data_IF_356391618778
#
_entry.id   IF_356391618778
#
_cell.length_a   1.000
_cell.length_b   1.000
_cell.length_c   1.000
_cell.angle_alpha   90.00
_cell.angle_beta   90.00
_cell.angle_gamma   90.00
#
_symmetry.space_group_name_H-M   'P 1'
#
loop_
_entity.id
_entity.type
_entity.pdbx_description
1 polymer ?
#
# COMPACT_ATOMS: atom_id res chain seq x y z
N UNK A 1 -8.79 23.90 7.87
CA UNK A 1 -9.41 22.49 6.86
C UNK A 1 -8.63 21.96 6.16
N UNK A 2 -6.90 22.22 6.05
CA UNK A 2 -6.04 21.92 5.16
C UNK A 2 -5.59 20.64 5.06
N UNK A 3 -5.28 20.46 6.84
CA UNK A 3 -4.66 19.03 7.77
C UNK A 3 -6.07 17.90 7.93
N UNK A 4 -7.18 18.27 7.86
CA UNK A 4 -8.16 17.15 7.48
C UNK A 4 -8.23 16.46 6.55
N UNK A 5 -7.90 17.56 5.64
CA UNK A 5 -7.65 17.24 4.27
C UNK A 5 -6.87 16.21 3.89
N UNK A 6 -5.55 16.53 4.07
CA UNK A 6 -4.05 15.83 4.28
C UNK A 6 -4.54 14.52 4.46
N UNK A 7 -5.09 13.97 6.08
CA UNK A 7 -5.21 13.04 6.71
C UNK A 7 -6.29 11.90 6.16
N UNK A 8 -7.54 12.53 5.61
CA UNK A 8 -8.18 12.13 5.19
C UNK A 8 -7.92 11.20 3.90
N UNK A 9 -7.30 12.14 3.30
CA UNK A 9 -6.14 11.53 1.71
C UNK A 9 -5.85 10.37 2.06
N UNK A 10 -4.86 10.91 2.77
CA UNK A 10 -3.46 9.59 3.36
C UNK A 10 -4.50 8.24 4.00
N UNK A 11 -5.85 8.15 4.82
CA UNK A 11 -6.42 7.37 5.30
C UNK A 11 -6.93 6.32 3.65
N UNK A 12 -7.17 7.18 2.92
CA UNK A 12 -7.63 6.57 2.09
C UNK A 12 -7.01 5.66 0.86
N UNK A 13 -5.83 6.47 0.90
CA UNK A 13 -4.82 5.95 0.27
C UNK A 13 -4.00 4.33 0.67
N UNK A 14 -4.32 4.51 2.10
CA UNK A 14 -3.60 3.13 2.93
C UNK A 14 -4.45 2.20 2.62
N UNK A 15 -5.64 2.37 3.01
CA UNK A 15 -7.34 1.59 2.49
C UNK A 15 -7.01 0.81 1.05
N UNK A 16 -6.64 1.93 0.05
CA UNK A 16 -6.61 1.19 -0.97
C UNK A 16 -5.74 0.32 -1.44
N UNK A 17 -4.33 0.60 -0.75
CA UNK A 17 -3.03 -0.05 -0.83
C UNK A 17 -3.21 -1.41 0.33
N UNK A 18 -3.57 -1.43 1.18
CA UNK A 18 -4.32 -2.45 2.34
C UNK A 18 -4.78 -3.56 1.15
N UNK A 19 -6.30 -2.84 0.93
CA UNK A 19 -7.12 -3.89 -0.64
C UNK A 19 -6.09 -4.51 -1.51
N UNK A 20 -5.33 -3.88 -2.31
CA UNK A 20 -4.23 -4.35 -3.15
C UNK A 20 -3.50 -5.52 -2.73
N UNK A 21 -2.64 -4.84 -1.48
CA UNK A 21 -1.77 -5.84 -0.79
C UNK A 21 -3.17 -7.50 -0.21
N UNK A 22 -3.95 -7.10 0.23
CA UNK A 22 -5.08 -8.32 0.44
C UNK A 22 -5.31 -9.05 -0.64
N UNK A 23 -5.57 -8.89 -2.12
CA UNK A 23 -5.38 -9.76 -3.49
C UNK A 23 -4.06 -10.45 -3.49
N UNK A 24 -2.81 -9.87 -3.22
CA UNK A 24 -1.84 -10.61 -3.14
C UNK A 24 -1.44 -11.64 -2.08
N UNK A 25 -1.68 -11.40 -1.06
CA UNK A 25 -1.84 -12.55 0.21
C UNK A 25 -2.71 -13.77 -0.36
N UNK A 26 -3.95 -13.18 -0.68
CA UNK A 26 -5.02 -14.10 -1.33
C UNK A 26 -4.89 -15.29 -2.44
N UNK A 27 -3.96 -14.41 -3.23
CA UNK A 27 -3.36 -15.47 -4.17
C UNK A 27 -2.45 -16.00 -4.63
N UNK A 28 -1.42 -15.35 -3.63
CA UNK A 28 -0.65 -16.09 -3.43
C UNK A 28 -0.67 -17.73 -2.47
N UNK A 29 -1.83 -17.95 -1.54
CA UNK A 29 -2.41 -18.65 -0.95
C UNK A 29 -3.03 -20.28 -1.68
N UNK A 30 -3.55 -19.53 -3.32
CA UNK A 30 -4.13 -20.37 -4.37
C UNK A 30 -3.31 -21.04 -5.20
N UNK A 31 -3.24 -22.57 -4.70
CA UNK A 31 -2.37 -23.78 -4.86
C UNK A 31 -2.20 -23.92 -7.12
N UNK A 32 -2.92 -23.32 -7.69
CA UNK A 32 -3.42 -23.23 -8.68
C UNK A 32 -2.57 -22.34 -9.58
N UNK A 33 -2.01 -21.31 -9.09
CA UNK A 33 -0.74 -20.00 -9.41
C UNK A 33 0.70 -20.69 -9.89
N UNK A 34 0.91 -20.54 -10.99
CA UNK A 34 2.08 -20.80 -11.52
C UNK A 34 3.34 -19.80 -10.53
N UNK A 35 4.30 -20.68 -10.01
CA UNK A 35 5.63 -20.17 -9.41
C UNK A 35 5.84 -18.63 -9.88
N UNK A 36 6.01 -18.69 -11.19
CA UNK A 36 6.42 -17.62 -12.17
C UNK A 36 5.63 -16.23 -11.42
N UNK A 37 4.04 -16.79 -11.45
CA UNK A 37 3.16 -15.45 -11.02
C UNK A 37 3.39 -14.85 -9.28
N UNK A 38 3.73 -16.42 -9.16
CA UNK A 38 3.43 -15.58 -7.28
C UNK A 38 4.82 -14.93 -6.98
N UNK A 39 5.75 -15.24 -7.51
CA UNK A 39 7.80 -14.35 -7.21
C UNK A 39 7.38 -13.02 -8.24
N UNK A 40 6.25 -13.12 -9.26
CA UNK A 40 6.06 -11.18 -9.81
C UNK A 40 5.27 -10.84 -8.49
N UNK A 41 3.83 -11.24 -8.46
CA UNK A 41 3.32 -10.72 -6.94
C UNK A 41 3.62 -10.31 -5.54
N UNK A 42 5.16 -11.15 -5.69
CA UNK A 42 5.70 -10.94 -4.21
C UNK A 42 6.84 -9.79 -4.35
N UNK A 43 6.98 -9.26 -5.65
CA UNK A 43 7.64 -8.30 -5.45
C UNK A 43 6.67 -6.89 -5.86
N UNK A 44 5.37 -7.34 -6.68
CA UNK A 44 4.15 -6.00 -6.16
C UNK A 44 3.95 -5.78 -5.20
N UNK A 45 3.93 -7.01 -4.16
CA UNK A 45 3.22 -6.79 -2.72
C UNK A 45 4.82 -5.77 -1.40
N UNK A 46 6.00 -6.52 -2.39
CA UNK A 46 7.15 -5.48 -1.79
C UNK A 46 6.82 -4.08 -2.17
N UNK A 47 6.70 -3.18 -3.37
CA UNK A 47 6.43 -2.43 -3.92
C UNK A 47 5.28 -1.22 -3.32
N UNK A 48 4.35 -1.93 -3.38
CA UNK A 48 2.76 -1.75 -2.33
C UNK A 48 3.42 -1.67 -0.88
N UNK A 49 4.46 -2.06 -0.31
CA UNK A 49 4.27 -1.87 1.31
C UNK A 49 5.32 -0.67 1.34
N UNK A 50 6.36 -0.80 0.58
CA UNK A 50 7.18 0.84 0.21
C UNK A 50 6.14 1.61 -0.12
N UNK A 51 5.62 1.49 -1.14
CA UNK A 51 4.18 2.90 -1.43
C UNK A 51 3.62 3.58 -0.07
N UNK A 52 2.76 2.55 0.38
CA UNK A 52 2.84 2.41 1.79
C UNK A 52 3.46 3.59 2.83
N UNK A 53 4.62 3.14 2.76
CA UNK A 53 5.62 3.63 3.74
C UNK A 53 6.16 5.27 3.66
N UNK A 54 6.02 4.96 1.71
CA UNK A 54 6.00 6.44 1.49
C UNK A 54 5.07 7.31 1.60
N UNK A 55 3.91 6.96 1.89
CA UNK A 55 2.63 8.03 2.23
C UNK A 55 2.53 8.38 3.26
N UNK A 56 2.59 7.49 4.50
CA UNK A 56 2.83 7.40 5.69
C UNK A 56 3.87 8.77 6.00
N UNK A 57 5.74 8.57 5.61
CA UNK A 57 6.48 9.37 5.70
C UNK A 57 6.21 10.83 4.87
N UNK A 58 5.44 11.02 3.98
CA UNK A 58 5.22 12.04 3.21
C UNK A 58 4.20 12.37 4.22
N UNK A 59 3.00 12.13 4.46
CA UNK A 59 1.92 12.90 5.40
C UNK A 59 2.69 13.31 7.23
N UNK A 60 3.43 12.63 7.26
CA UNK A 60 4.32 12.92 8.37
C UNK A 60 5.01 14.10 8.23
N UNK A 61 6.30 14.44 7.12
CA UNK A 61 6.37 15.98 6.96
C UNK A 61 5.73 16.84 6.44
N UNK A 62 4.44 16.56 5.73
CA UNK A 62 3.81 17.79 5.62
C UNK A 62 2.38 18.12 6.56
N UNK A 63 2.82 17.31 7.80
CA UNK A 63 2.05 17.93 9.14
C UNK A 63 3.05 18.18 10.01
N UNK A 64 4.45 17.72 10.42
CA UNK A 64 5.44 18.31 10.70
C UNK A 64 6.09 19.41 10.57
N UNK A 65 6.34 19.68 9.26
CA UNK A 65 6.99 20.76 8.79
C UNK A 65 5.70 21.44 7.81
N UNK A 66 5.58 22.65 8.78
CA UNK A 66 4.35 23.62 8.34
C UNK A 66 4.64 24.31 6.88
#
# INVERSE_FOLDING_TARGET
>A
MRTAGIIIQALGDVIVAFTVLRVHHRMMMEHKIDNRVVRVMRREQQVGFTGIALIIIGTYLQVAAP
#
